data_IF_436286162684
#
_entry.id   IF_436286162684
#
_cell.length_a   1.000
_cell.length_b   1.000
_cell.length_c   1.000
_cell.angle_alpha   90.00
_cell.angle_beta   90.00
_cell.angle_gamma   90.00
#
_symmetry.space_group_name_H-M   'P 1'
#
loop_
_entity.id
_entity.type
_entity.pdbx_description
1 polymer ?
#
# COMPACT_ATOMS: atom_id res chain seq x y z
N UNK A 1 -2.09 -28.50 -2.71
CA UNK A 1 -2.02 -27.75 -2.78
C UNK A 1 -3.10 -26.73 -2.38
N UNK A 2 -2.96 -25.47 -1.91
CA UNK A 2 -3.74 -24.29 -1.07
C UNK A 2 -4.79 -24.18 -2.23
N UNK A 3 -6.09 -23.84 -1.95
CA UNK A 3 -6.77 -23.72 -3.30
C UNK A 3 -7.25 -22.04 -2.74
N UNK A 4 -7.31 -21.51 -4.47
CA UNK A 4 -7.53 -19.41 -4.27
C UNK A 4 -8.42 -19.38 -2.45
N UNK A 5 -9.14 -19.92 -2.27
CA UNK A 5 -9.79 -19.52 -1.00
C UNK A 5 -9.01 -19.97 0.16
N UNK A 6 -7.69 -20.46 0.48
CA UNK A 6 -6.89 -20.42 1.49
C UNK A 6 -5.69 -19.47 1.31
N UNK A 7 -5.79 -18.77 0.49
CA UNK A 7 -4.37 -17.97 0.67
C UNK A 7 -4.48 -16.69 0.79
N UNK A 8 -3.98 -16.41 1.67
CA UNK A 8 -3.49 -15.12 2.61
C UNK A 8 -2.63 -14.33 2.41
N UNK A 9 -2.85 -13.01 2.22
CA UNK A 9 -1.50 -12.31 2.10
C UNK A 9 -0.68 -11.80 3.88
N UNK A 10 0.63 -11.65 4.41
CA UNK A 10 0.92 -11.57 5.75
C UNK A 10 0.38 -10.37 6.51
N UNK A 11 -0.61 -9.61 5.72
CA UNK A 11 -1.50 -8.66 6.90
C UNK A 11 -2.83 -9.29 6.68
N UNK A 12 -3.07 -10.71 6.68
CA UNK A 12 -4.35 -11.59 6.68
C UNK A 12 -5.15 -11.57 5.91
N UNK A 13 -5.13 -10.42 5.05
CA UNK A 13 -6.43 -10.70 3.58
C UNK A 13 -6.23 -11.46 2.98
N UNK A 14 -7.44 -11.58 2.30
CA UNK A 14 -6.98 -12.98 0.98
C UNK A 14 -6.90 -11.99 -0.04
N UNK A 15 -5.81 -13.35 -0.61
CA UNK A 15 -4.91 -13.00 -1.71
C UNK A 15 -5.41 -13.84 -3.10
N UNK A 16 -5.73 -13.85 -4.07
CA UNK A 16 -5.65 -14.47 -5.38
C UNK A 16 -5.01 -14.10 -6.31
N UNK A 17 -4.87 -14.44 -7.50
CA UNK A 17 -4.78 -13.78 -8.86
C UNK A 17 -5.75 -13.34 -9.77
N UNK A 18 -7.39 -14.04 -9.19
CA UNK A 18 -8.42 -13.38 -9.49
C UNK A 18 -9.30 -11.82 -8.90
N UNK A 19 -8.58 -11.11 -9.90
CA UNK A 19 -9.02 -9.64 -9.22
C UNK A 19 -10.28 -9.62 -9.04
N UNK A 20 -11.54 -10.04 -9.38
CA UNK A 20 -12.62 -10.03 -9.32
C UNK A 20 -13.33 -10.86 -8.26
N UNK A 21 -12.67 -11.70 -7.27
CA UNK A 21 -12.95 -12.33 -6.64
C UNK A 21 -12.49 -11.28 -5.79
N UNK A 22 -11.48 -10.37 -5.60
CA UNK A 22 -10.88 -9.46 -4.34
C UNK A 22 -11.62 -8.74 -4.36
N UNK A 23 -12.10 -8.30 -5.61
CA UNK A 23 -12.66 -6.71 -5.90
C UNK A 23 -11.74 -5.34 -5.91
N UNK A 24 -10.75 -6.31 -7.02
CA UNK A 24 -9.58 -5.29 -7.30
C UNK A 24 -10.14 -4.32 -8.15
N UNK A 25 -9.75 -2.92 -8.01
CA UNK A 25 -10.57 -2.16 -9.17
C UNK A 25 -9.51 -1.13 -9.45
N UNK A 26 -9.20 -0.13 -10.14
CA UNK A 26 -8.19 1.00 -10.13
C UNK A 26 -8.66 2.33 -9.79
N UNK A 27 -7.47 3.38 -8.86
CA UNK A 27 -8.79 4.08 -8.46
C UNK A 27 -7.62 5.36 -8.84
N UNK A 28 -7.74 6.63 -9.39
CA UNK A 28 -7.06 7.31 -9.23
C UNK A 28 -7.08 8.59 -7.70
N UNK A 29 -5.71 8.91 -7.73
CA UNK A 29 -5.22 9.76 -6.48
C UNK A 29 -5.84 10.95 -7.14
N UNK A 30 -7.07 11.89 -6.18
CA UNK A 30 -7.00 12.71 -6.77
C UNK A 30 -6.40 14.31 -6.68
N UNK A 31 -6.06 14.99 -7.80
CA UNK A 31 -5.05 15.81 -7.62
C UNK A 31 -3.84 15.41 -8.66
N UNK A 32 -3.78 13.96 -8.96
CA UNK A 32 -2.67 13.65 -9.41
C UNK A 32 -3.19 12.93 -10.58
N UNK A 33 -2.38 12.75 -11.68
CA UNK A 33 -2.31 11.83 -12.70
C UNK A 33 -2.33 10.22 -12.47
N UNK A 34 -2.01 9.89 -11.39
CA UNK A 34 -1.71 8.30 -10.52
C UNK A 34 -2.70 7.87 -10.31
N UNK A 35 -2.87 6.47 -11.17
CA UNK A 35 -3.99 5.66 -10.64
C UNK A 35 -2.86 4.08 -10.69
N UNK A 36 -3.79 3.38 -9.51
CA UNK A 36 -3.12 2.18 -8.70
C UNK A 36 -4.59 1.06 -8.44
N UNK A 37 -4.26 0.20 -8.56
CA UNK A 37 -5.34 -1.01 -8.48
C UNK A 37 -4.80 -1.30 -7.21
N UNK A 38 -5.99 -1.57 -6.13
CA UNK A 38 -6.08 -2.22 -4.84
C UNK A 38 -7.87 -2.46 -4.78
N UNK A 39 -7.84 -3.31 -3.56
CA UNK A 39 -9.37 -3.72 -3.09
C UNK A 39 -9.86 -2.72 -3.04
N UNK A 40 -11.43 -2.77 -2.78
CA UNK A 40 -12.04 -2.04 -3.16
C UNK A 40 -12.42 -1.70 -1.84
N UNK A 41 -12.50 -2.74 -1.12
CA UNK A 41 -12.74 -2.35 0.76
C UNK A 41 -11.88 -1.46 1.33
N UNK A 42 -10.48 -1.21 0.75
CA UNK A 42 -9.14 -0.27 1.28
C UNK A 42 -8.94 0.56 0.80
N UNK A 43 -9.69 0.74 -0.68
CA UNK A 43 -9.26 1.75 -1.00
C UNK A 43 -9.32 3.11 -0.70
N UNK A 44 -10.27 3.96 0.38
CA UNK A 44 -10.78 5.12 0.72
C UNK A 44 -9.30 5.39 1.43
N UNK A 45 -8.77 4.09 2.52
CA UNK A 45 -7.79 4.54 3.07
C UNK A 45 -6.40 4.66 2.29
N UNK A 46 -6.00 4.26 1.31
CA UNK A 46 -5.01 3.78 0.19
C UNK A 46 -4.88 4.91 -0.23
N UNK A 47 -5.79 5.01 -1.10
CA UNK A 47 -6.35 6.65 -2.12
C UNK A 47 -5.92 8.24 -1.01
N UNK A 48 -6.60 8.25 0.05
CA UNK A 48 -6.28 9.32 0.62
C UNK A 48 -4.76 9.20 1.00
N UNK A 49 -4.19 8.18 1.58
CA UNK A 49 -3.36 8.61 1.87
C UNK A 49 -2.00 8.55 0.54
N UNK A 50 -2.31 8.32 -0.46
CA UNK A 50 -1.83 8.97 -1.31
C UNK A 50 -1.89 10.35 -1.59
N UNK A 51 -2.83 10.50 -1.54
CA UNK A 51 -3.25 12.14 -1.93
C UNK A 51 -2.40 12.97 -1.04
N UNK A 52 -2.96 12.67 0.56
CA UNK A 52 -1.65 13.40 1.24
C UNK A 52 -0.36 13.20 1.03
N UNK A 53 0.07 11.91 0.94
CA UNK A 53 1.64 11.99 0.60
C UNK A 53 2.14 12.62 -0.37
N UNK A 54 1.49 12.93 -1.29
CA UNK A 54 1.55 13.66 -2.52
C UNK A 54 1.74 15.09 -2.13
N UNK A 55 0.78 15.43 -1.60
CA UNK A 55 0.55 17.24 -1.14
C UNK A 55 1.63 17.32 0.05
N UNK A 56 2.01 16.44 1.05
CA UNK A 56 2.58 16.55 2.54
C UNK A 56 4.07 16.13 1.96
N UNK A 57 4.37 14.96 1.53
CA UNK A 57 5.89 14.31 1.27
C UNK A 57 6.30 14.69 0.29
N UNK A 58 6.11 14.37 -1.07
CA UNK A 58 6.96 14.49 -2.15
C UNK A 58 5.77 14.37 -3.34
N UNK A 59 6.18 14.74 -4.41
CA UNK A 59 4.77 14.25 -5.85
C UNK A 59 4.69 13.09 -6.29
N UNK A 60 4.01 12.29 -6.16
CA UNK A 60 3.81 11.23 -6.99
C UNK A 60 3.75 10.88 -8.40
N UNK A 61 3.50 12.35 -9.07
CA UNK A 61 3.01 12.20 -10.31
C UNK A 61 4.37 12.72 -11.51
N UNK A 62 5.77 13.09 -11.10
CA UNK A 62 6.26 14.05 -11.35
C UNK A 62 7.77 12.53 -12.28
N UNK A 63 7.71 13.06 -13.61
CA UNK A 63 8.60 11.90 -13.93
C UNK A 63 8.24 10.55 -14.73
N UNK A 64 9.30 9.42 -14.57
CA UNK A 64 8.94 8.29 -15.09
C UNK A 64 7.55 8.22 -13.64
N UNK A 65 6.40 7.38 -14.30
CA UNK A 65 5.29 7.05 -13.39
C UNK A 65 6.07 5.71 -12.75
N UNK A 66 6.08 5.13 -11.92
CA UNK A 66 6.41 4.38 -10.60
C UNK A 66 5.68 3.85 -9.38
N UNK A 67 4.62 3.94 -9.56
CA UNK A 67 3.53 3.89 -8.37
C UNK A 67 2.65 2.71 -8.74
N UNK A 68 2.43 1.63 -7.95
CA UNK A 68 2.14 0.08 -8.01
C UNK A 68 1.31 0.17 -7.11
N UNK A 69 0.41 -0.74 -6.79
CA UNK A 69 -0.47 -1.59 -6.47
C UNK A 69 -0.68 -3.06 -6.65
N UNK A 70 -2.08 -3.58 -6.65
CA UNK A 70 -2.27 -4.87 -6.67
C UNK A 70 -1.26 -5.46 -7.23
N UNK A 71 -0.62 -6.76 -7.35
CA UNK A 71 0.09 -7.79 -7.76
C UNK A 71 0.39 -9.14 -7.29
N UNK A 72 -0.11 -9.98 -8.12
CA UNK A 72 -0.13 -11.26 -7.42
C UNK A 72 1.45 -12.08 -7.88
N UNK A 73 1.79 -11.74 -6.50
CA UNK A 73 3.49 -12.15 -6.28
C UNK A 73 3.97 -12.61 -5.21
N UNK A 74 5.25 -13.53 -4.82
CA UNK A 74 5.72 -13.90 -3.53
C UNK A 74 6.39 -12.70 -3.05
N UNK A 75 6.66 -12.38 -2.01
CA UNK A 75 7.52 -11.80 -1.73
C UNK A 75 8.85 -11.45 -1.85
N UNK A 76 10.23 -11.04 -2.26
CA UNK A 76 11.28 -10.77 -2.70
C UNK A 76 11.86 -11.92 -2.20
N UNK A 77 12.74 -12.62 -2.76
CA UNK A 77 13.62 -13.50 -1.98
C UNK A 77 12.74 -14.66 -1.24
N UNK A 78 11.58 -14.63 -1.37
CA UNK A 78 10.60 -16.17 -1.23
C UNK A 78 10.34 -16.54 -2.14
N UNK A 79 10.00 -17.58 -2.06
CA UNK A 79 8.75 -18.61 -3.11
C UNK A 79 7.82 -19.37 -1.71
N UNK A 80 7.80 -19.42 -1.32
CA UNK A 80 6.23 -19.10 -0.24
C UNK A 80 5.58 -18.27 0.47
N UNK A 81 5.91 -16.91 0.42
CA UNK A 81 5.07 -15.69 1.09
C UNK A 81 4.44 -14.71 0.18
N UNK A 82 3.02 -15.46 -0.24
CA UNK A 82 2.67 -13.91 -1.31
C UNK A 82 2.55 -12.63 -0.48
N UNK A 83 3.35 -11.37 -1.40
CA UNK A 83 3.32 -10.12 -1.00
C UNK A 83 1.68 -9.39 -0.69
N UNK A 84 1.82 -8.88 0.45
CA UNK A 84 0.54 -8.15 0.56
C UNK A 84 0.06 -7.53 -0.74
N UNK A 85 0.36 -7.12 -1.47
CA UNK A 85 -0.09 -6.45 -3.23
C UNK A 85 -0.87 -7.27 -3.57
N UNK A 86 -0.85 -8.67 -3.33
CA UNK A 86 -1.40 -9.89 -4.15
C UNK A 86 -2.71 -10.20 -3.53
N UNK A 87 -2.53 -9.06 -2.19
CA UNK A 87 -4.48 -9.10 -1.79
C UNK A 87 -4.94 -7.48 -2.08
N UNK A 88 -4.12 -6.89 -3.20
CA UNK A 88 -4.51 -5.58 -3.37
C UNK A 88 -4.78 -4.48 -1.81
N UNK A 89 -3.84 -4.64 -0.94
CA UNK A 89 -3.85 -3.94 0.18
C UNK A 89 -2.57 -3.45 0.57
N UNK A 90 -1.61 -3.45 -0.67
CA UNK A 90 -0.60 -2.46 -0.51
C UNK A 90 -0.25 -1.69 -1.81
N UNK A 91 0.39 -0.65 -1.49
CA UNK A 91 0.99 0.03 -2.71
C UNK A 91 2.04 0.39 -2.51
N UNK A 92 2.75 0.88 -3.68
CA UNK A 92 4.21 1.72 -3.61
C UNK A 92 4.15 2.70 -3.77
N UNK A 93 4.59 3.73 -3.76
CA UNK A 93 5.20 5.13 -4.45
C UNK A 93 6.70 5.80 -4.29
N UNK A 94 6.56 6.55 -5.49
CA UNK A 94 7.66 6.57 -6.29
C UNK A 94 8.90 5.77 -5.58
N UNK A 95 8.99 4.37 -6.43
CA UNK A 95 9.35 3.49 -6.65
C UNK A 95 11.09 3.78 -7.17
N UNK A 96 11.42 4.53 -7.82
CA UNK A 96 12.61 4.54 -8.43
C UNK A 96 13.41 5.68 -7.27
N UNK A 97 12.69 6.04 -6.60
CA UNK A 97 13.48 7.18 -5.84
C UNK A 97 13.83 7.03 -4.20
N UNK A 98 12.71 5.35 -4.38
CA UNK A 98 13.02 4.93 -2.82
C UNK A 98 13.36 3.32 -2.84
N UNK A 99 13.99 2.43 -3.79
CA UNK A 99 14.32 1.05 -4.27
C UNK A 99 14.48 0.38 -3.08
N UNK A 100 14.02 -0.70 -3.24
CA UNK A 100 13.73 -2.06 -1.98
C UNK A 100 15.70 -2.02 -1.80
N UNK A 101 15.44 -2.06 -0.19
CA UNK A 101 16.95 -2.47 0.69
C UNK A 101 17.79 -1.01 0.63
N UNK A 102 17.32 0.00 0.34
CA UNK A 102 17.66 1.79 0.16
C UNK A 102 17.49 1.64 1.51
N UNK A 103 18.01 2.82 2.55
CA UNK A 103 17.43 3.32 3.19
C UNK A 103 17.68 4.82 3.73
N UNK A 104 17.06 5.59 4.56
CA UNK A 104 16.91 6.95 4.28
C UNK A 104 17.35 7.79 3.45
N UNK A 105 15.91 7.22 2.58
CA UNK A 105 15.80 8.08 1.02
C UNK A 105 14.93 9.17 1.58
N UNK A 106 14.38 9.11 2.14
CA UNK A 106 13.46 10.48 3.32
C UNK A 106 14.13 11.11 4.08
N UNK A 107 14.37 12.12 4.20
CA UNK A 107 14.43 13.24 5.07
C UNK A 107 14.10 13.25 6.61
N UNK A 108 14.54 13.57 7.55
CA UNK A 108 13.92 13.56 9.03
C UNK A 108 12.31 13.85 8.79
N UNK A 109 12.01 14.86 8.00
CA UNK A 109 10.69 15.99 8.37
C UNK A 109 9.85 14.76 7.29
N UNK A 110 10.49 14.61 6.20
CA UNK A 110 9.42 13.65 4.98
C UNK A 110 9.08 12.41 6.32
N UNK A 111 10.14 11.79 7.35
CA UNK A 111 9.80 10.55 7.48
C UNK A 111 8.77 10.59 8.98
N UNK A 112 9.08 11.72 9.36
CA UNK A 112 8.00 12.33 10.76
C UNK A 112 6.19 12.08 9.60
N UNK A 113 6.23 13.61 8.83
CA UNK A 113 5.10 13.21 8.23
C UNK A 113 4.25 11.88 7.75
N UNK A 114 5.27 10.80 7.14
CA UNK A 114 4.98 9.70 6.90
C UNK A 114 4.40 8.73 8.02
N UNK A 115 5.07 9.14 9.31
CA UNK A 115 4.58 8.11 10.32
C UNK A 115 3.33 8.46 10.59
N UNK A 116 3.17 10.21 11.03
CA UNK A 116 1.88 10.50 10.98
C UNK A 116 0.70 9.62 9.85
N UNK A 117 0.96 10.28 9.07
CA UNK A 117 -0.25 9.65 8.16
C UNK A 117 -0.11 8.45 8.06
N UNK A 118 0.65 7.27 8.22
CA UNK A 118 0.11 5.48 8.67
C UNK A 118 -0.48 5.59 9.27
N UNK A 119 -0.14 6.20 10.92
CA UNK A 119 -1.12 6.10 11.75
C UNK A 119 -2.67 6.58 11.30
N UNK A 120 -2.79 7.73 10.63
CA UNK A 120 -4.14 8.20 10.61
C UNK A 120 -4.64 7.19 9.59
N UNK A 121 -4.06 6.62 9.07
CA UNK A 121 -4.99 5.24 7.92
C UNK A 121 -5.25 4.46 8.19
N UNK A 122 -4.06 3.74 9.04
CA UNK A 122 -3.83 2.47 9.44
C UNK A 122 -3.03 1.38 8.73
N UNK A 123 -2.13 1.80 8.57
CA UNK A 123 -1.10 1.33 7.70
C UNK A 123 0.43 1.45 8.25
N UNK A 124 0.93 0.03 7.63
CA UNK A 124 2.41 0.10 8.35
C UNK A 124 3.12 0.24 6.85
N UNK A 125 4.37 1.12 6.97
CA UNK A 125 5.03 1.62 6.00
C UNK A 125 6.88 0.66 6.40
N UNK A 126 7.01 0.28 5.08
CA UNK A 126 8.46 -0.66 5.14
C UNK A 126 9.67 -0.19 5.43
N UNK A 127 9.94 1.73 5.59
CA UNK A 127 10.57 2.40 6.38
C UNK A 127 11.30 1.90 7.36
N UNK A 128 10.14 1.66 8.27
CA UNK A 128 9.63 1.29 9.49
C UNK A 128 10.56 -0.38 9.47
N UNK A 129 10.62 -1.12 8.28
CA UNK A 129 10.98 -2.63 8.75
C UNK A 129 12.51 -2.73 9.24
N UNK A 130 12.89 -3.74 10.11
CA UNK A 130 14.16 -3.66 10.94
C UNK A 130 15.27 -4.15 10.02
N UNK A 131 14.82 -5.10 9.44
CA UNK A 131 15.45 -5.76 7.61
C UNK A 131 15.89 -5.22 7.26
N UNK A 132 15.41 -5.71 5.95
CA UNK A 132 15.51 -4.96 4.56
C UNK A 132 14.79 -3.53 5.00
N UNK A 133 14.81 -2.56 4.70
CA UNK A 133 13.90 -1.46 4.39
C UNK A 133 13.25 -1.61 2.82
N UNK A 134 11.92 -1.03 2.65
CA UNK A 134 11.17 -0.95 1.60
C UNK A 134 10.25 0.33 2.24
N UNK A 135 11.49 1.77 1.58
CA UNK A 135 10.90 2.57 1.84
C UNK A 135 9.81 3.02 0.89
N UNK A 136 9.52 2.48 -0.69
CA UNK A 136 8.28 3.15 -1.56
C UNK A 136 7.06 2.46 -0.70
N UNK A 137 7.05 1.28 0.06
CA UNK A 137 6.01 0.05 0.11
C UNK A 137 4.89 0.74 1.76
N UNK A 138 3.60 0.82 1.50
CA UNK A 138 2.93 0.90 2.22
C UNK A 138 1.77 -0.15 2.16
N UNK A 139 1.10 -0.70 3.19
CA UNK A 139 0.30 -1.66 3.31
C UNK A 139 -0.90 -1.58 4.84
N UNK A 140 -1.72 -1.91 4.28
CA UNK A 140 -3.10 -2.18 5.37
C UNK A 140 -2.47 -2.97 6.23
N UNK A 141 -2.82 -1.86 7.78
CA UNK A 141 -2.60 -3.15 9.20
C UNK A 141 -3.69 -3.50 9.96
N UNK A 142 -4.73 -2.89 9.13
CA UNK A 142 -6.06 -3.38 10.26
C UNK A 142 -6.69 -4.38 9.57
N UNK A 143 -7.46 -5.40 10.38
CA UNK A 143 -8.23 -6.59 9.65
C UNK A 143 -9.64 -5.52 8.80
N UNK A 144 -10.67 -6.31 8.27
CA UNK A 144 -11.17 -5.74 7.31
C UNK A 144 -12.22 -5.05 8.38
N UNK A 145 -12.88 -5.66 9.60
CA UNK A 145 -13.46 -4.70 10.60
C UNK A 145 -13.08 -3.30 10.95
N UNK A 146 -11.40 -3.42 11.23
CA UNK A 146 -11.14 -1.98 11.62
C UNK A 146 -10.69 -0.71 10.34
N UNK A 147 -10.74 -1.63 9.42
CA UNK A 147 -11.06 -0.39 7.91
C UNK A 147 -12.49 -0.04 8.19
N UNK A 148 -12.90 -0.63 7.80
CA UNK A 148 -14.38 0.06 8.09
C UNK A 148 -14.79 1.04 9.06
N UNK A 149 -14.67 0.31 10.40
CA UNK A 149 -14.51 1.27 11.34
C UNK A 149 -13.48 2.41 10.84
N UNK A 150 -12.49 2.90 10.57
CA UNK A 150 -11.36 3.52 10.24
C UNK A 150 -11.96 4.65 9.06
N UNK A 151 -12.48 4.09 8.31
CA UNK A 151 -13.04 4.50 7.08
C UNK A 151 -14.31 5.75 7.75
N UNK A 152 -15.27 5.33 8.24
CA UNK A 152 -16.31 5.93 8.72
C UNK A 152 -15.73 6.89 10.09
N UNK A 153 -15.08 6.82 10.70
CA UNK A 153 -14.09 7.64 11.86
C UNK A 153 -13.42 8.56 11.31
N UNK A 154 -13.07 8.59 9.54
CA UNK A 154 -12.24 9.72 8.96
C UNK A 154 -13.21 10.33 8.24
N UNK A 155 -14.55 9.95 7.98
CA UNK A 155 -15.44 10.32 6.84
C UNK A 155 -15.74 10.21 5.75
N UNK A 156 -14.84 9.08 5.33
CA UNK A 156 -14.13 8.65 3.99
C UNK A 156 -15.16 7.66 3.34
N UNK A 157 -15.48 8.05 1.54
CA UNK A 157 -16.41 7.85 1.28
C UNK A 157 -15.17 6.56 0.36
#
# INVERSE_FOLDING_TARGET
VATIRELTSPNGWPASEDRKALGIESFNVPGTKIKFACCKAVAPLLVNFAKEFHELVEPIDQGQLDDWGYAFRMTRGSERILSNHSSGTAIDLNAIKHPLGKSNTFNKDQRNTINLLITKYGLNWGGNYKKRKDEMHFEIALTRHEVQQKIKQLGLK
#
